data_IF_375114710313
#
_entry.id   IF_375114710313
#
_cell.length_a   1.000
_cell.length_b   1.000
_cell.length_c   1.000
_cell.angle_alpha   90.00
_cell.angle_beta   90.00
_cell.angle_gamma   90.00
#
_symmetry.space_group_name_H-M   'P 1'
#
loop_
_entity.id
_entity.type
_entity.pdbx_description
1 polymer ?
#
# COMPACT_ATOMS: atom_id res chain seq x y z
N UNK A 1 3.54 5.70 18.75
CA UNK A 1 2.09 4.44 17.63
C UNK A 1 3.47 4.12 16.54
N UNK A 2 3.90 2.73 16.85
CA UNK A 2 4.89 1.94 15.84
C UNK A 2 4.39 2.45 14.21
N UNK A 3 5.41 2.84 13.63
CA UNK A 3 4.90 2.39 12.03
C UNK A 3 4.44 1.08 11.55
N UNK A 4 2.85 1.00 10.79
CA UNK A 4 2.89 -0.35 10.58
C UNK A 4 3.22 -0.96 9.56
N UNK A 5 3.77 0.22 8.39
CA UNK A 5 4.64 -0.44 7.50
C UNK A 5 6.39 -0.58 7.70
N UNK A 6 6.67 -0.32 9.38
CA UNK A 6 8.01 -0.80 9.99
C UNK A 6 8.21 -2.39 9.66
N UNK A 7 9.30 -2.89 9.09
CA UNK A 7 9.28 -4.14 8.83
C UNK A 7 11.31 -4.36 9.47
N UNK A 8 11.36 -5.39 10.23
CA UNK A 8 12.82 -5.54 10.17
C UNK A 8 13.49 -6.75 9.68
N UNK A 9 13.91 -6.50 8.76
CA UNK A 9 14.88 -7.26 8.08
C UNK A 9 16.12 -8.32 8.20
N UNK A 10 16.43 -7.89 9.71
CA UNK A 10 17.54 -8.99 9.94
C UNK A 10 17.66 -10.15 9.85
N UNK A 11 15.97 -10.89 9.75
CA UNK A 11 16.32 -12.13 9.32
C UNK A 11 16.19 -12.64 7.76
N UNK A 12 15.94 -11.30 6.89
CA UNK A 12 16.09 -11.75 5.45
C UNK A 12 17.57 -11.70 5.33
N UNK A 13 18.67 -10.72 5.80
CA UNK A 13 19.61 -10.76 5.18
C UNK A 13 20.52 -11.80 5.51
N UNK A 14 20.12 -12.79 6.22
CA UNK A 14 21.11 -13.87 6.87
C UNK A 14 20.97 -14.94 5.10
N UNK A 15 20.10 -15.05 4.41
CA UNK A 15 20.25 -15.78 3.43
C UNK A 15 19.82 -15.31 2.20
N UNK A 16 20.49 -14.99 1.07
CA UNK A 16 20.04 -14.28 -0.01
C UNK A 16 18.86 -15.55 -0.66
N UNK A 17 18.20 -15.19 -1.29
CA UNK A 17 16.64 -15.61 -1.48
C UNK A 17 15.84 -15.55 -0.53
N UNK A 18 15.93 -15.07 0.91
CA UNK A 18 14.89 -15.45 1.20
C UNK A 18 13.57 -14.15 1.14
N UNK A 19 12.71 -14.74 1.04
CA UNK A 19 11.09 -13.55 1.04
C UNK A 19 10.47 -13.68 2.04
N UNK A 20 9.75 -12.73 2.38
CA UNK A 20 8.88 -12.29 2.98
C UNK A 20 7.44 -11.39 2.71
N UNK A 21 6.26 -11.92 2.99
CA UNK A 21 4.91 -11.50 2.32
C UNK A 21 4.54 -10.34 3.48
N UNK A 22 3.92 -9.40 3.12
CA UNK A 22 3.60 -8.35 3.98
C UNK A 22 2.00 -7.79 3.13
N UNK A 23 0.79 -8.60 4.02
CA UNK A 23 -0.70 -8.32 4.09
C UNK A 23 -0.98 -7.59 5.15
N UNK A 24 -1.40 -6.28 4.76
CA UNK A 24 -2.09 -5.36 5.67
C UNK A 24 -3.27 -4.85 5.30
N UNK A 25 -4.33 -4.14 5.83
CA UNK A 25 -4.98 -3.08 6.13
C UNK A 25 -4.44 -1.91 7.29
N UNK A 26 -4.35 -0.51 6.06
CA UNK A 26 -3.60 0.38 6.43
C UNK A 26 -4.77 1.36 6.37
N UNK A 27 -5.05 2.21 7.77
CA UNK A 27 -5.65 3.50 7.40
C UNK A 27 -5.31 4.54 6.29
N UNK A 28 -6.21 5.13 5.10
CA UNK A 28 -5.60 5.82 4.46
C UNK A 28 -5.40 6.84 4.93
N UNK A 29 -5.23 7.50 6.52
CA UNK A 29 -5.08 8.71 6.72
C UNK A 29 -3.55 8.57 7.27
N UNK A 30 -3.22 7.46 7.36
CA UNK A 30 -1.40 7.02 7.65
C UNK A 30 -0.60 7.63 5.93
N UNK A 31 -1.39 7.94 5.04
CA UNK A 31 -0.78 8.16 3.78
C UNK A 31 -1.00 9.26 3.30
N UNK A 32 -0.32 9.63 3.06
CA UNK A 32 -0.14 10.80 1.96
C UNK A 32 -0.96 11.34 0.92
N UNK A 33 -1.66 10.67 0.33
CA UNK A 33 -2.11 10.84 -1.54
C UNK A 33 -2.19 12.01 -1.95
N UNK A 34 -2.51 13.09 -1.44
CA UNK A 34 -2.68 14.56 -1.87
C UNK A 34 -3.88 14.96 -3.26
N UNK A 35 -4.36 13.49 -2.96
CA UNK A 35 -5.83 13.27 -3.45
C UNK A 35 -6.88 13.77 -3.29
N UNK A 36 -7.91 14.70 -3.49
CA UNK A 36 -9.52 14.61 -2.47
C UNK A 36 -10.29 13.66 -3.06
N UNK A 37 -9.92 12.80 -4.17
CA UNK A 37 -10.96 11.78 -4.42
C UNK A 37 -10.75 10.28 -3.58
N UNK A 38 -9.42 10.22 -2.89
CA UNK A 38 -9.45 8.99 -1.61
C UNK A 38 -10.15 9.29 -0.46
N UNK A 39 -10.61 8.42 -0.56
CA UNK A 39 -11.91 8.63 0.62
C UNK A 39 -11.27 8.20 2.57
N UNK A 40 -11.07 9.46 3.17
CA UNK A 40 -10.74 9.22 4.32
C UNK A 40 -11.32 8.21 5.18
N UNK A 41 -10.60 7.93 6.36
CA UNK A 41 -11.13 6.69 7.06
C UNK A 41 -11.43 5.88 6.57
N UNK A 42 -11.17 5.74 5.27
CA UNK A 42 -11.15 4.16 4.43
C UNK A 42 -9.60 3.27 4.54
N UNK A 43 -9.80 1.90 4.79
CA UNK A 43 -8.50 1.41 4.23
C UNK A 43 -7.68 1.22 2.76
N UNK A 44 -6.56 1.30 3.03
CA UNK A 44 -5.46 0.63 1.63
C UNK A 44 -5.26 -0.34 2.17
N UNK A 45 -5.21 -1.67 1.07
CA UNK A 45 -5.20 -2.76 1.02
C UNK A 45 -3.56 -2.49 0.36
N UNK A 46 -2.65 -3.43 1.37
CA UNK A 46 -1.13 -3.56 1.34
C UNK A 46 -1.07 -4.61 1.30
N UNK A 47 -0.27 -5.14 -0.67
CA UNK A 47 0.22 -6.81 -0.20
C UNK A 47 2.30 -6.61 -1.27
N UNK A 48 2.45 -6.14 -0.27
CA UNK A 48 3.79 -6.51 -0.44
C UNK A 48 5.08 -7.40 -0.50
N UNK A 49 5.69 -7.94 -1.47
CA UNK A 49 6.86 -9.10 -0.93
C UNK A 49 8.33 -8.41 -0.71
N UNK A 50 9.29 -8.82 0.06
CA UNK A 50 10.20 -8.34 0.13
C UNK A 50 10.89 -9.12 -0.04
N UNK A 51 12.24 -9.08 -0.79
CA UNK A 51 12.66 -10.44 -1.55
C UNK A 51 14.42 -9.71 -1.16
N UNK A 52 14.85 -10.82 -0.75
CA UNK A 52 16.79 -10.41 -0.12
C UNK A 52 17.71 -11.21 -1.42
N UNK A 53 18.10 -10.15 -1.37
CA UNK A 53 19.52 -10.05 -3.18
C UNK A 53 20.54 -10.01 -2.57
N UNK A 54 22.01 -10.37 -3.09
CA UNK A 54 23.40 -10.26 -2.91
C UNK A 54 23.46 -8.61 -2.25
N UNK A 55 23.14 -8.11 -2.82
CA UNK A 55 23.13 -6.43 -2.89
C UNK A 55 22.44 -5.59 -1.94
N UNK A 56 21.33 -6.26 -1.74
CA UNK A 56 20.02 -5.75 -0.95
C UNK A 56 18.47 -6.56 -0.98
N UNK A 57 17.76 -5.13 -0.42
CA UNK A 57 16.39 -5.99 -0.52
C UNK A 57 15.55 -5.22 -1.00
N UNK A 58 14.82 -6.06 -2.55
CA UNK A 58 13.79 -5.47 -3.27
C UNK A 58 12.68 -5.38 -2.72
N UNK A 59 11.81 -4.70 -3.18
CA UNK A 59 10.08 -4.79 -2.32
C UNK A 59 9.41 -4.21 -4.00
N UNK A 60 8.43 -5.23 -3.93
CA UNK A 60 7.66 -5.25 -5.19
C UNK A 60 6.21 -5.35 -4.58
N UNK A 61 4.72 -5.61 -4.78
CA UNK A 61 3.71 -5.55 -4.80
C UNK A 61 2.83 -4.59 -5.20
N UNK A 62 1.44 -4.62 -4.60
CA UNK A 62 0.52 -3.70 -4.85
C UNK A 62 -0.30 -2.91 -3.89
N UNK A 63 -0.81 -1.73 -3.87
CA UNK A 63 -1.74 -1.14 -3.18
C UNK A 63 -2.66 -0.65 -3.56
N UNK A 64 -4.00 -1.26 -2.68
CA UNK A 64 -5.21 -0.82 -3.03
C UNK A 64 -5.93 0.26 -2.34
N UNK A 65 -6.80 1.07 -3.25
CA UNK A 65 -7.04 2.10 -2.17
C UNK A 65 -8.79 2.42 -3.01
N UNK A 66 -9.83 3.01 -2.26
CA UNK A 66 -10.80 3.34 -2.68
C UNK A 66 -11.37 5.00 -3.14
N UNK A 67 -11.63 4.85 -4.55
CA UNK A 67 -12.06 6.58 -4.48
C UNK A 67 -13.21 7.01 -4.75
N UNK A 68 -13.58 7.86 -4.46
CA UNK A 68 -15.14 8.87 -4.98
C UNK A 68 -14.96 9.95 -5.60
N UNK A 69 -15.83 10.31 -6.69
CA UNK A 69 -15.99 11.66 -6.97
C UNK A 69 -16.74 11.95 -8.61
N UNK A 70 -17.58 13.06 -8.13
CA UNK A 70 -18.81 13.24 -8.76
C UNK A 70 -18.55 13.43 -10.57
N UNK A 71 -19.19 13.09 -10.85
CA UNK A 71 -19.25 12.77 -12.78
C UNK A 71 -19.28 14.35 -12.97
N UNK A 72 -18.81 15.19 -13.57
CA UNK A 72 -18.71 16.45 -13.98
C UNK A 72 -19.85 16.86 -14.96
N UNK A 73 -20.24 15.93 -15.72
CA UNK A 73 -20.85 15.81 -16.76
C UNK A 73 -22.48 15.37 -16.47
N UNK A 74 -22.61 14.31 -15.56
CA UNK A 74 -23.94 14.17 -15.39
C UNK A 74 -24.14 14.27 -13.55
N UNK A 75 -23.12 14.84 -13.02
CA UNK A 75 -23.51 14.92 -11.44
C UNK A 75 -23.74 13.29 -10.92
N UNK A 76 -23.72 12.19 -11.11
CA UNK A 76 -23.71 11.24 -10.25
C UNK A 76 -22.37 10.94 -10.03
N UNK A 77 -22.15 10.01 -8.72
CA UNK A 77 -21.43 9.47 -7.98
C UNK A 77 -20.54 8.95 -8.84
N UNK A 78 -19.35 8.43 -8.56
CA UNK A 78 -18.73 7.83 -9.53
C UNK A 78 -17.77 6.94 -8.45
N UNK A 79 -17.31 5.57 -7.95
CA UNK A 79 -16.80 5.24 -7.08
C UNK A 79 -16.19 3.99 -7.99
N UNK A 80 -14.63 3.86 -7.06
CA UNK A 80 -14.23 2.80 -7.38
C UNK A 80 -13.10 2.10 -6.81
N UNK A 81 -12.29 1.25 -7.58
CA UNK A 81 -10.53 1.04 -6.68
C UNK A 81 -9.59 0.97 -7.36
N UNK A 82 -8.92 1.93 -7.09
CA UNK A 82 -7.08 2.42 -7.80
C UNK A 82 -6.38 1.36 -7.44
N UNK A 83 -5.74 0.49 -8.10
CA UNK A 83 -4.25 -0.32 -7.94
C UNK A 83 -3.06 0.15 -8.68
N UNK A 84 -2.00 0.14 -7.89
CA UNK A 84 -0.55 0.96 -8.04
C UNK A 84 0.32 0.14 -7.69
#
# INVERSE_FOLDING_TARGET
MASPLLVNVAELLRRAGSVREINRQIEVDFFKFDDSRIIAGTQVDVALTLEALTDGIVVHGALGAQWSFECRRCLKALTGRAEV
#
